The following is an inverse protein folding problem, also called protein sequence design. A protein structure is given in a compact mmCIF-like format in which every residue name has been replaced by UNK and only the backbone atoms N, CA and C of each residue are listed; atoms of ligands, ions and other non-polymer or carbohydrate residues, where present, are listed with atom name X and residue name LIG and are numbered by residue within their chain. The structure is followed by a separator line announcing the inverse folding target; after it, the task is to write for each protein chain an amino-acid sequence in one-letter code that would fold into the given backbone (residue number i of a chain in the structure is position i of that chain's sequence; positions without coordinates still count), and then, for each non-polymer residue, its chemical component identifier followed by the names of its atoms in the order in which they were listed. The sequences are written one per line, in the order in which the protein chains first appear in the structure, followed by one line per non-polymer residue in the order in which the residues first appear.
data_IF_041587724288
#
_entry.id   IF_041587724288
#
_cell.length_a   1.000
_cell.length_b   1.000
_cell.length_c   1.000
_cell.angle_alpha   90.00
_cell.angle_beta   90.00
_cell.angle_gamma   90.00
#
_symmetry.space_group_name_H-M   'P 1'
#
loop_
_entity.id
_entity.type
_entity.pdbx_description
1 polymer ?
#
# COMPACT_ATOMS: atom_id res chain seq x y z
N UNK A 1 -17.60 -29.13 -23.91
CA UNK A 1 -17.08 -27.65 -24.00
C UNK A 1 -17.89 -26.73 -22.76
N UNK A 2 -17.48 -26.90 -21.47
CA UNK A 2 -17.81 -25.97 -20.55
C UNK A 2 -18.08 -24.50 -20.88
N UNK A 3 -19.20 -24.08 -20.74
CA UNK A 3 -19.31 -22.37 -20.47
C UNK A 3 -18.41 -22.68 -19.27
N UNK A 4 -17.32 -21.17 -20.15
CA UNK A 4 -15.96 -20.55 -19.15
C UNK A 4 -16.70 -19.64 -18.26
N UNK A 5 -16.88 -20.06 -17.08
CA UNK A 5 -17.16 -19.15 -16.13
C UNK A 5 -17.14 -17.66 -16.08
N UNK A 6 -17.12 -16.87 -16.47
CA UNK A 6 -16.65 -15.25 -16.77
C UNK A 6 -16.02 -14.79 -15.44
N UNK A 7 -14.58 -15.19 -15.30
CA UNK A 7 -13.72 -13.98 -13.88
C UNK A 7 -14.75 -13.05 -13.62
N UNK A 8 -14.91 -12.92 -12.75
CA UNK A 8 -15.13 -11.56 -12.00
C UNK A 8 -14.31 -10.49 -12.27
N UNK A 9 -14.76 -9.24 -12.35
CA UNK A 9 -14.18 -8.27 -12.88
C UNK A 9 -14.83 -6.98 -12.10
N UNK A 10 -14.24 -5.85 -12.55
CA UNK A 10 -14.33 -4.63 -12.27
C UNK A 10 -15.39 -4.17 -12.85
N UNK A 11 -16.90 -3.59 -12.68
CA UNK A 11 -17.90 -3.83 -13.59
C UNK A 11 -17.44 -1.72 -13.90
N UNK A 12 -17.01 -0.87 -13.52
CA UNK A 12 -16.50 0.15 -13.55
C UNK A 12 -15.30 0.88 -14.00
N UNK A 13 -14.95 1.57 -14.71
CA UNK A 13 -13.49 2.38 -14.86
C UNK A 13 -13.07 2.92 -13.47
N UNK A 14 -13.76 3.57 -12.84
CA UNK A 14 -13.73 4.80 -11.56
C UNK A 14 -14.00 3.07 -10.13
N UNK A 15 -14.57 2.20 -10.46
CA UNK A 15 -14.24 1.03 -9.59
C UNK A 15 -13.35 0.58 -9.55
N UNK A 16 -12.32 0.30 -10.38
CA UNK A 16 -11.29 -0.16 -10.91
C UNK A 16 -9.82 0.86 -10.58
N UNK A 17 -10.34 2.38 -10.86
CA UNK A 17 -9.44 2.97 -10.18
C UNK A 17 -9.23 3.38 -8.88
N UNK A 18 -10.85 3.35 -7.75
CA UNK A 18 -10.38 3.87 -6.83
C UNK A 18 -9.99 2.21 -5.85
N UNK A 19 -10.57 1.11 -6.17
CA UNK A 19 -9.75 -0.26 -5.62
C UNK A 19 -8.41 -0.51 -5.66
N UNK A 20 -7.97 0.47 -6.97
CA UNK A 20 -6.17 0.76 -7.01
C UNK A 20 -5.69 1.29 -5.86
N UNK A 21 -6.35 3.12 -6.32
CA UNK A 21 -6.15 3.79 -5.10
C UNK A 21 -6.56 3.39 -3.44
N UNK A 22 -7.35 2.14 -3.48
CA UNK A 22 -7.42 1.80 -2.13
C UNK A 22 -6.06 0.70 -1.89
N UNK A 23 -5.79 0.24 -2.98
CA UNK A 23 -4.92 -0.48 -2.89
C UNK A 23 -3.50 0.11 -2.67
N UNK A 24 -2.95 1.10 -2.66
CA UNK A 24 -1.83 2.28 -3.31
C UNK A 24 -1.99 2.66 -1.93
N UNK A 25 -2.97 3.66 -1.30
CA UNK A 25 -3.54 4.26 -0.05
C UNK A 25 -3.56 3.70 1.07
N UNK A 26 -2.48 2.97 2.09
CA UNK A 26 -1.96 2.17 2.94
C UNK A 26 -1.71 2.92 4.04
N UNK A 27 -1.35 1.97 4.93
CA UNK A 27 -0.01 2.53 6.23
C UNK A 27 1.13 3.42 5.87
N UNK A 28 1.32 2.55 4.43
CA UNK A 28 1.95 3.28 3.53
C UNK A 28 2.46 4.90 3.43
N UNK A 29 0.98 5.23 3.51
CA UNK A 29 0.64 6.57 2.79
C UNK A 29 0.17 7.82 4.27
N UNK A 30 0.19 6.84 5.46
CA UNK A 30 -0.49 7.92 6.73
C UNK A 30 0.90 7.54 7.79
N UNK A 31 0.98 6.40 7.76
CA UNK A 31 1.87 6.04 9.16
C UNK A 31 3.55 6.84 8.30
N UNK A 32 4.44 5.89 6.95
CA UNK A 32 5.53 5.70 6.91
C UNK A 32 5.73 7.15 6.05
N UNK A 33 4.94 7.72 5.63
CA UNK A 33 5.38 8.37 4.61
C UNK A 33 5.38 9.83 5.48
N UNK A 34 4.78 10.03 5.63
CA UNK A 34 4.71 11.70 7.05
C UNK A 34 6.27 11.39 8.01
N UNK A 35 6.43 10.04 8.53
CA UNK A 35 7.58 9.72 9.26
C UNK A 35 8.91 9.92 8.42
N UNK A 36 9.04 9.62 7.09
CA UNK A 36 10.28 10.07 6.23
C UNK A 36 9.86 11.40 5.81
N UNK A 37 9.00 11.79 5.55
CA UNK A 37 8.95 13.81 5.18
C UNK A 37 9.38 14.45 6.96
N UNK A 38 9.14 14.09 7.79
CA UNK A 38 9.71 14.54 9.20
C UNK A 38 11.42 14.23 8.99
N UNK A 39 11.51 12.82 8.92
CA UNK A 39 12.99 12.97 9.26
C UNK A 39 13.65 13.04 8.27
N UNK A 40 13.86 12.91 6.96
CA UNK A 40 14.41 13.37 5.74
C UNK A 40 14.49 15.03 5.07
N UNK A 41 13.61 15.89 5.77
CA UNK A 41 13.89 17.38 6.04
C UNK A 41 12.56 17.58 5.00
N UNK A 42 11.57 17.35 4.92
CA UNK A 42 10.38 18.10 4.19
C UNK A 42 10.41 18.10 2.66
N UNK A 43 11.08 19.19 2.28
CA UNK A 43 11.06 19.30 0.43
C UNK A 43 11.96 18.49 0.23
N UNK A 44 13.11 18.47 0.80
CA UNK A 44 14.33 17.89 0.56
C UNK A 44 14.16 15.73 0.19
N UNK A 45 13.09 15.87 0.63
CA UNK A 45 12.97 14.33 0.59
C UNK A 45 11.31 14.50 -0.46
N UNK A 46 10.71 15.51 -0.36
CA UNK A 46 9.56 15.37 -1.70
C UNK A 46 10.07 15.55 -3.03
N UNK A 47 10.72 16.41 -3.64
CA UNK A 47 11.97 16.51 -4.80
C UNK A 47 12.00 15.17 -4.99
N UNK A 48 12.59 14.16 -4.75
CA UNK A 48 13.19 12.82 -5.39
C UNK A 48 11.99 12.09 -5.31
N UNK A 49 10.91 12.19 -4.07
CA UNK A 49 9.86 11.28 -4.05
C UNK A 49 9.06 11.58 -5.38
N UNK A 50 8.87 12.85 -5.66
CA UNK A 50 7.94 13.16 -6.64
C UNK A 50 8.67 12.64 -7.84
N UNK A 51 9.84 12.46 -8.00
CA UNK A 51 10.24 12.13 -9.42
C UNK A 51 10.21 10.79 -9.60
N UNK A 52 10.49 9.61 -8.71
CA UNK A 52 10.41 8.41 -8.44
C UNK A 52 9.20 7.83 -8.56
N UNK A 53 7.72 8.66 -8.05
CA UNK A 53 6.25 8.39 -8.46
C UNK A 53 6.23 8.54 -9.94
N UNK A 54 6.30 9.97 -10.74
CA UNK A 54 6.29 9.87 -11.88
C UNK A 54 7.16 8.73 -12.62
N UNK A 55 7.80 8.44 -12.42
CA UNK A 55 8.97 7.75 -13.09
C UNK A 55 8.43 5.94 -12.96
N UNK A 56 8.07 5.62 -11.63
CA UNK A 56 7.47 4.18 -11.32
C UNK A 56 5.77 4.03 -11.37
N UNK A 57 5.26 5.69 -12.31
CA UNK A 57 4.22 5.27 -12.52
C UNK A 57 3.57 5.29 -13.43
N UNK A 58 4.97 5.53 -14.60
CA UNK A 58 4.53 5.80 -15.97
C UNK A 58 5.77 4.23 -16.25
N UNK A 59 6.15 3.68 -15.11
CA UNK A 59 6.63 2.28 -16.20
C UNK A 59 6.03 1.04 -14.89
N UNK A 60 6.62 0.87 -13.80
CA UNK A 60 6.25 -0.48 -13.19
C UNK A 60 4.17 -0.35 -12.76
N UNK A 61 3.92 0.76 -12.66
CA UNK A 61 2.75 0.69 -12.24
C UNK A 61 1.89 0.28 -13.58
N UNK A 62 2.31 0.72 -15.08
CA UNK A 62 1.82 0.17 -16.08
C UNK A 62 1.75 -1.33 -16.73
N UNK A 63 3.25 -1.33 -16.27
CA UNK A 63 3.79 -3.00 -16.87
C UNK A 63 3.21 -4.41 -15.83
N UNK A 64 2.72 -3.77 -14.57
CA UNK A 64 2.13 -4.62 -13.64
C UNK A 64 0.44 -4.78 -14.24
N UNK A 65 -0.32 -3.70 -14.52
CA UNK A 65 -0.97 -3.68 -15.07
C UNK A 65 -1.18 -4.54 -16.11
N UNK A 66 -0.51 -4.19 -17.10
CA UNK A 66 -0.83 -4.71 -18.76
C UNK A 66 -0.25 -5.93 -18.71
N UNK A 67 0.52 -6.50 -17.83
CA UNK A 67 0.86 -7.92 -17.42
C UNK A 67 0.16 -8.93 -17.00
N UNK A 68 -1.14 -8.08 -15.51
CA UNK A 68 -2.27 -9.30 -15.11
C UNK A 68 -3.23 -9.14 -16.40
N UNK A 69 -3.23 -7.96 -16.97
CA UNK A 69 -4.74 -7.68 -17.83
C UNK A 69 -4.16 -8.84 -19.12
N UNK A 70 -3.30 -8.72 -19.60
CA UNK A 70 -2.80 -10.21 -20.51
C UNK A 70 -3.10 -11.24 -20.26
N UNK A 71 -2.19 -11.65 -18.71
CA UNK A 71 -2.64 -13.05 -18.70
C UNK A 71 -4.05 -13.66 -18.70
N UNK A 72 -4.54 -12.25 -17.30
CA UNK A 72 -6.01 -12.53 -17.51
C UNK A 72 -5.97 -13.48 -15.86
N UNK A 73 -4.95 -13.70 -15.34
CA UNK A 73 -4.51 -14.17 -14.17
C UNK A 73 -3.57 -13.44 -13.13
N UNK A 74 -3.50 -13.52 -11.87
CA UNK A 74 -2.44 -13.37 -11.03
C UNK A 74 -0.97 -13.59 -11.24
N UNK A 75 -0.15 -13.60 -10.26
CA UNK A 75 1.35 -13.21 -10.58
C UNK A 75 1.73 -15.16 -11.42
N UNK A 76 1.52 -16.21 -10.96
CA UNK A 76 1.69 -17.33 -11.30
C UNK A 76 1.46 -17.52 -12.58
N UNK A 77 0.25 -17.17 -12.84
CA UNK A 77 -0.48 -17.47 -14.20
C UNK A 77 0.20 -16.12 -15.35
N UNK A 78 0.48 -15.17 -14.81
CA UNK A 78 1.42 -14.02 -15.68
C UNK A 78 3.02 -14.29 -16.19
N UNK A 79 3.49 -15.06 -14.89
CA UNK A 79 4.51 -15.12 -15.18
C UNK A 79 5.38 -16.79 -16.05
N UNK A 80 3.57 -17.77 -15.83
CA UNK A 80 3.36 -18.70 -17.00
C UNK A 80 3.54 -18.31 -18.10
N UNK A 81 2.29 -17.31 -18.59
CA UNK A 81 2.37 -17.15 -19.99
C UNK A 81 3.97 -16.39 -20.39
N UNK A 82 4.53 -15.64 -19.91
CA UNK A 82 5.86 -14.90 -20.38
C UNK A 82 6.70 -15.95 -20.33
N UNK A 83 7.31 -17.28 -19.88
CA UNK A 83 7.98 -18.22 -20.04
C UNK A 83 7.13 -19.14 -21.15
N UNK A 84 5.94 -19.25 -21.25
CA UNK A 84 5.25 -20.12 -22.20
C UNK A 84 6.02 -19.55 -23.72
N UNK A 85 6.34 -18.35 -23.72
CA UNK A 85 6.92 -17.67 -25.12
C UNK A 85 8.05 -18.20 -25.80
N UNK A 86 8.62 -18.80 -24.35
CA UNK A 86 10.24 -19.26 -24.23
C UNK A 86 10.00 -20.55 -23.91
N UNK A 87 8.76 -21.54 -24.37
CA UNK A 87 8.63 -22.62 -24.52
C UNK A 87 8.70 -23.60 -23.47
N UNK A 88 8.61 -22.96 -21.98
CA UNK A 88 8.04 -23.40 -20.57
C UNK A 88 7.60 -22.49 -19.48
N UNK A 89 6.17 -22.67 -19.57
CA UNK A 89 5.59 -22.30 -18.96
C UNK A 89 5.57 -22.53 -17.38
N UNK A 90 6.02 -24.01 -17.22
CA UNK A 90 6.05 -24.41 -15.59
C UNK A 90 7.50 -23.66 -14.94
N UNK A 91 8.34 -23.08 -15.37
CA UNK A 91 9.74 -22.32 -14.99
C UNK A 91 8.81 -21.11 -14.32
N UNK A 92 7.78 -20.02 -15.22
CA UNK A 92 7.23 -19.24 -14.82
C UNK A 92 6.14 -19.06 -13.62
N UNK A 93 5.61 -20.47 -13.49
CA UNK A 93 4.18 -20.78 -12.83
C UNK A 93 5.01 -20.96 -11.21
N UNK A 94 6.46 -21.39 -11.11
CA UNK A 94 7.40 -21.51 -10.17
C UNK A 94 7.86 -20.47 -9.65
N UNK A 95 8.36 -19.73 -10.55
CA UNK A 95 8.83 -18.54 -10.64
C UNK A 95 7.68 -17.43 -9.45
N UNK A 96 6.44 -17.73 -10.21
CA UNK A 96 5.42 -16.39 -9.90
C UNK A 96 4.65 -16.96 -8.39
N UNK A 97 5.08 -18.23 -7.63
CA UNK A 97 4.92 -18.25 -6.39
C UNK A 97 5.45 -17.77 -5.37
N UNK A 98 6.73 -16.79 -6.06
CA UNK A 98 7.77 -16.21 -4.69
C UNK A 98 6.69 -14.42 -4.41
N UNK A 99 6.03 -14.05 -5.54
CA UNK A 99 5.37 -12.39 -5.38
C UNK A 99 4.05 -13.54 -4.24
N UNK A 100 3.46 -14.30 -4.57
CA UNK A 100 1.92 -15.04 -3.81
C UNK A 100 2.40 -14.95 -2.16
N UNK A 101 3.51 -15.61 -2.12
CA UNK A 101 3.99 -15.61 -0.73
C UNK A 101 4.27 -14.32 -0.08
N UNK A 102 5.21 -13.45 -1.08
CA UNK A 102 5.36 -12.33 -0.53
C UNK A 102 4.04 -11.54 0.06
N UNK A 103 3.24 -11.48 -0.72
CA UNK A 103 2.03 -10.59 -0.66
C UNK A 103 1.18 -11.48 0.47
N UNK A 104 1.22 -13.21 1.03
CA UNK A 104 0.54 -13.47 1.68
C UNK A 104 1.30 -13.14 2.70
N UNK A 105 2.47 -13.29 3.22
CA UNK A 105 2.87 -12.47 4.44
C UNK A 105 3.56 -11.13 4.60
N UNK A 106 2.89 -10.32 3.70
CA UNK A 106 3.20 -9.07 3.85
C UNK A 106 1.11 -8.87 4.62
N UNK A 107 0.23 -9.57 3.68
CA UNK A 107 -1.40 -9.32 4.72
C UNK A 107 -0.95 -9.91 5.82
N UNK A 108 -0.35 -11.37 6.55
CA UNK A 108 -0.42 -11.31 7.74
C UNK A 108 0.27 -10.84 8.36
N UNK A 109 1.79 -9.91 8.41
CA UNK A 109 2.33 -8.84 9.19
C UNK A 109 1.24 -7.45 9.34
N UNK A 110 0.40 -7.23 8.27
CA UNK A 110 -0.04 -6.22 7.56
C UNK A 110 -1.30 -6.35 8.89
N UNK A 111 -2.42 -7.85 8.87
CA UNK A 111 -3.06 -7.99 10.37
C UNK A 111 -3.19 -7.79 11.76
N UNK A 112 -1.27 -8.07 11.97
CA UNK A 112 -1.73 -7.69 13.47
C UNK A 112 -1.45 -6.06 13.35
N UNK A 113 -1.33 -5.19 12.56
CA UNK A 113 -1.52 -3.72 12.46
C UNK A 113 -2.82 -2.95 12.33
N UNK A 114 -3.73 -3.91 11.80
CA UNK A 114 -5.28 -3.70 11.22
C UNK A 114 -5.77 -4.20 12.74
N UNK A 115 -5.11 -4.96 13.37
CA UNK A 115 -5.73 -5.33 14.69
C UNK A 115 -5.30 -4.15 15.93
N UNK A 116 -4.44 -3.28 15.59
CA UNK A 116 -4.41 -2.35 16.37
C UNK A 116 -4.93 -1.05 16.24
N UNK A 117 -5.04 -0.88 14.94
CA UNK A 117 -6.19 0.17 14.14
C UNK A 117 -7.15 -0.22 14.59
N UNK A 118 -7.77 -1.32 14.09
CA UNK A 118 -9.29 -1.54 14.69
C UNK A 118 -9.61 -1.13 16.57
N UNK A 119 -8.65 -1.12 17.20
CA UNK A 119 -8.68 -1.44 18.27
C UNK A 119 -9.03 0.41 19.06
N UNK A 120 -7.93 1.00 18.42
CA UNK A 120 -8.00 2.21 18.28
C UNK A 120 -9.18 3.10 17.54
N UNK A 121 -9.58 2.77 16.58
CA UNK A 121 -10.75 2.90 16.02
C UNK A 121 -11.77 3.28 17.27
N UNK A 122 -12.49 1.73 17.75
CA UNK A 122 -12.99 1.80 18.57
C UNK A 122 -13.04 2.28 20.18
N UNK A 123 -11.45 2.83 20.32
CA UNK A 123 -11.18 3.49 21.43
C UNK A 123 -11.38 4.76 21.08
N UNK A 124 -11.45 5.07 20.62
CA UNK A 124 -11.66 6.79 19.87
C UNK A 124 -13.12 7.02 19.77
N UNK A 125 -14.04 5.91 19.31
CA UNK A 125 -15.47 6.29 19.07
C UNK A 125 -16.19 6.03 20.67
N UNK A 126 -15.66 5.11 21.50
CA UNK A 126 -16.14 4.82 22.87
C UNK A 126 -15.59 6.08 23.46
N UNK A 127 -14.40 6.73 23.37
CA UNK A 127 -14.26 8.11 24.04
C UNK A 127 -12.93 7.43 25.21
N UNK A 128 -12.61 5.97 25.48
CA UNK A 128 -11.92 5.58 25.94
C UNK A 128 -10.19 6.33 25.74
N UNK A 129 -9.81 6.57 24.06
CA UNK A 129 -8.90 7.36 23.97
C UNK A 129 -8.94 8.75 24.43
N UNK A 130 -9.83 9.37 24.50
CA UNK A 130 -9.79 11.09 25.08
C UNK A 130 -9.49 10.81 26.53
N UNK A 131 -10.12 9.93 27.08
CA UNK A 131 -10.28 9.68 28.75
C UNK A 131 -8.77 9.44 29.48
N UNK A 132 -7.73 9.01 28.42
CA UNK A 132 -6.67 8.87 28.96
C UNK A 132 -5.81 10.37 28.95
N UNK A 133 -6.05 11.31 28.31
CA UNK A 133 -5.85 13.19 28.37
C UNK A 133 -4.73 12.86 28.05
N UNK A 134 -3.26 13.24 28.64
CA UNK A 134 -2.27 13.50 28.19
C UNK A 134 -1.58 12.53 29.23
N UNK A 135 -1.71 11.59 29.55
CA UNK A 135 -1.20 10.83 30.30
C UNK A 135 -0.02 9.86 29.35
N UNK A 136 1.05 9.61 29.37
CA UNK A 136 1.85 9.46 28.60
C UNK A 136 2.46 8.15 28.50
N UNK A 137 2.26 7.97 30.14
CA UNK A 137 2.69 6.72 30.55
C UNK A 137 1.52 5.55 30.60
N UNK A 138 0.06 5.97 30.07
CA UNK A 138 -1.20 5.24 30.44
C UNK A 138 -1.08 5.03 28.40
N UNK A 139 -0.81 6.20 28.10
CA UNK A 139 -0.92 6.23 26.33
C UNK A 139 0.43 5.03 25.91
N UNK A 140 1.31 5.54 26.43
CA UNK A 140 2.71 4.28 26.02
C UNK A 140 2.32 2.63 26.43
N UNK A 141 1.96 2.62 27.66
CA UNK A 141 1.44 1.16 28.31
C UNK A 141 0.35 1.03 27.66
N UNK A 142 -0.40 1.51 26.96
CA UNK A 142 -1.91 0.95 26.33
C UNK A 142 -1.41 0.22 24.88
N UNK A 143 -0.47 1.20 24.20
CA UNK A 143 0.35 0.66 23.00
C UNK A 143 1.40 -0.20 22.95
N UNK A 144 1.92 -0.62 24.26
CA UNK A 144 2.76 -1.15 24.78
C UNK A 144 2.36 -2.79 24.65
N UNK A 145 1.07 -2.68 25.48
CA UNK A 145 0.00 -3.97 25.82
C UNK A 145 -0.62 -4.23 24.45
N UNK A 146 -1.09 -3.30 24.01
CA UNK A 146 -2.27 -3.39 22.61
C UNK A 146 -0.28 -4.44 21.75
N UNK A 147 0.58 -4.08 21.53
CA UNK A 147 1.47 -4.39 20.41
C UNK A 147 2.03 -5.64 21.46
N UNK A 148 1.56 -5.81 22.41
CA UNK A 148 2.68 -7.38 22.72
C UNK A 148 2.11 -8.59 22.08
N UNK A 149 2.90 -9.53 22.59
CA UNK A 149 2.78 -10.85 22.06
C UNK A 149 0.96 -11.34 22.61
N UNK A 150 0.24 -11.66 21.92
CA UNK A 150 -1.18 -12.18 22.32
C UNK A 150 -2.22 -10.19 22.56
N UNK A 151 -1.53 -9.93 22.25
CA UNK A 151 -2.45 -8.05 22.95
C UNK A 151 -3.37 -7.68 21.87
N UNK A 152 -3.44 -7.86 20.91
CA UNK A 152 -4.51 -7.63 19.63
C UNK A 152 -5.53 -8.93 19.56
N UNK A 153 -5.38 -10.02 19.70
CA UNK A 153 -6.08 -10.73 19.15
C UNK A 153 -7.55 -10.96 18.61
N UNK A 154 -8.34 -10.16 19.78
CA UNK A 154 -9.86 -10.43 18.72
C UNK A 154 -9.67 -8.95 18.17
N UNK A 155 -9.12 -8.10 18.26
CA UNK A 155 -9.35 -7.09 17.08
C UNK A 155 -8.26 -7.45 15.88
N UNK A 156 -7.33 -8.27 15.37
CA UNK A 156 -6.73 -9.08 14.62
C UNK A 156 -7.93 -9.66 13.44
N UNK A 157 -8.96 -10.78 14.94
CA UNK A 157 -10.06 -11.20 14.27
C UNK A 157 -11.24 -10.40 13.86
N UNK A 158 -11.50 -9.23 14.74
CA UNK A 158 -12.61 -8.56 13.75
C UNK A 158 -12.06 -7.73 12.57
N UNK A 159 -11.14 -7.50 12.08
CA UNK A 159 -10.27 -7.26 11.18
C UNK A 159 -10.20 -7.88 10.36
N UNK A 160 -9.97 -9.29 10.27
CA UNK A 160 -10.04 -10.34 9.09
C UNK A 160 -11.16 -10.84 8.66
N UNK A 161 -12.58 -10.73 9.91
CA UNK A 161 -13.87 -10.90 9.33
C UNK A 161 -14.46 -9.92 8.68
N UNK A 162 -14.24 -8.46 8.66
CA UNK A 162 -14.16 -7.79 7.83
C UNK A 162 -13.91 -7.41 6.40
N UNK A 163 -12.89 -7.86 6.43
CA UNK A 163 -11.90 -8.35 5.14
C UNK A 163 -12.29 -9.28 4.42
N UNK A 164 -12.81 -10.54 4.92
CA UNK A 164 -13.32 -11.46 4.72
C UNK A 164 -14.62 -11.63 3.71
N UNK A 165 -15.74 -10.71 4.63
CA UNK A 165 -16.98 -10.83 4.24
C UNK A 165 -16.96 -9.43 3.13
N UNK A 166 -16.45 -8.44 3.15
CA UNK A 166 -15.39 -7.50 1.48
C UNK A 166 -15.59 -8.69 0.24
N UNK A 167 -14.30 -9.53 0.94
CA UNK A 167 -13.55 -10.10 0.01
C UNK A 167 -14.83 -11.55 -0.77
N UNK A 168 -15.26 -11.69 0.13
CA UNK A 168 -16.19 -13.20 -0.08
C UNK A 168 -17.31 -12.39 -1.19
N UNK A 169 -17.76 -11.66 -0.96
CA UNK A 169 -18.97 -11.18 -1.70
C UNK A 169 -18.32 -10.66 -3.38
N UNK A 170 -17.25 -10.79 -3.76
CA UNK A 170 -15.89 -10.84 -5.02
C UNK A 170 -15.73 -9.42 -5.01
N UNK A 171 -14.98 -9.47 -6.62
CA UNK A 171 -14.70 -7.88 -7.14
C UNK A 171 -15.48 -7.16 -7.41
N UNK A 172 -16.87 -6.73 -7.77
CA UNK A 172 -17.30 -6.19 -8.02
C UNK A 172 -18.58 -5.92 -6.85
N UNK A 173 -18.94 -6.57 -6.52
CA UNK A 173 -19.95 -6.67 -5.54
C UNK A 173 -19.38 -6.22 -3.94
N UNK A 174 -17.83 -6.71 -3.51
CA UNK A 174 -17.55 -6.36 -2.58
C UNK A 174 -16.68 -5.53 -2.46
N UNK A 175 -15.25 -5.71 -3.43
CA UNK A 175 -13.86 -4.47 -3.36
C UNK A 175 -14.11 -3.58 -3.57
N UNK A 176 -15.03 -3.65 -5.13
CA UNK A 176 -15.43 -2.40 -5.93
C UNK A 176 -15.93 -1.50 -5.07
N UNK A 177 -17.11 -2.04 -4.66
CA UNK A 177 -18.33 -1.59 -3.92
C UNK A 177 -17.78 -0.49 -2.60
N UNK A 178 -17.25 -1.46 -1.66
CA UNK A 178 -16.22 -0.97 -0.39
C UNK A 178 -15.61 0.18 -0.90
N UNK A 179 -14.59 0.11 -1.48
CA UNK A 179 -13.48 1.03 -2.15
C UNK A 179 -14.30 2.35 -3.44
N UNK A 180 -15.52 2.37 -3.40
CA UNK A 180 -16.53 3.28 -3.97
C UNK A 180 -16.91 4.02 -2.91
N UNK A 181 -17.04 3.68 -1.41
CA UNK A 181 -17.10 4.41 -0.48
C UNK A 181 -16.34 4.95 0.44
N UNK A 182 -15.05 3.88 0.82
CA UNK A 182 -13.94 4.30 1.78
C UNK A 182 -12.82 5.48 1.36
N UNK A 183 -12.86 5.55 0.18
CA UNK A 183 -11.71 6.18 -0.76
C UNK A 183 -12.01 7.74 -0.52
N UNK A 184 -13.22 8.27 -1.47
CA UNK A 184 -14.03 9.19 -1.36
C UNK A 184 -14.04 10.02 0.35
N UNK A 185 -14.61 9.16 1.09
CA UNK A 185 -14.95 9.68 2.64
C UNK A 185 -13.28 9.64 3.20
N UNK A 186 -12.12 8.89 2.94
CA UNK A 186 -10.75 9.58 3.48
C UNK A 186 -10.19 10.15 3.02
N UNK A 187 -10.26 10.99 1.60
CA UNK A 187 -9.88 11.99 1.59
C UNK A 187 -10.75 13.51 1.71
N UNK A 188 -11.96 13.52 1.69
CA UNK A 188 -13.49 14.04 2.52
C UNK A 188 -12.75 14.31 3.92
N UNK A 189 -12.49 13.33 4.69
CA UNK A 189 -12.01 13.10 6.11
C UNK A 189 -10.75 13.89 6.54
N UNK A 190 -9.43 13.89 5.39
CA UNK A 190 -8.58 14.00 5.50
C UNK A 190 -8.42 15.63 5.27
N UNK A 191 -9.06 15.93 4.01
CA UNK A 191 -9.30 17.84 3.98
C UNK A 191 -9.99 18.37 4.83
N UNK A 192 -10.50 17.87 5.91
CA UNK A 192 -11.48 18.38 6.94
C UNK A 192 -10.42 18.28 8.24
N UNK A 193 -9.51 17.32 8.29
CA UNK A 193 -8.96 17.57 9.36
C UNK A 193 -7.33 18.53 9.09
N UNK A 194 -7.50 18.66 7.78
CA UNK A 194 -6.52 19.44 7.25
C UNK A 194 -6.90 21.15 7.26
N UNK A 195 -7.94 20.79 7.36
CA UNK A 195 -8.62 22.16 7.19
C UNK A 195 -8.53 22.70 8.87
N UNK A 196 -8.93 21.58 9.15
CA UNK A 196 -8.91 22.15 11.22
C UNK A 196 -7.15 21.80 11.95
N UNK A 197 -6.44 21.49 11.12
CA UNK A 197 -5.03 21.85 11.10
C UNK A 197 -4.72 22.93 10.91
N UNK A 198 -5.40 23.53 9.78
CA UNK A 198 -4.23 24.47 9.64
C UNK A 198 -4.66 26.00 10.20
N UNK A 199 -6.00 25.87 11.03
CA UNK A 199 -6.37 26.84 12.33
C UNK A 199 -5.31 26.97 13.47
N UNK A 200 -4.66 25.65 13.84
CA UNK A 200 -4.51 25.47 15.37
C UNK A 200 -3.38 26.41 15.30
N UNK A 201 -2.79 27.03 16.58
CA UNK A 201 -1.54 27.84 16.87
C UNK A 201 -0.83 26.94 17.18
N UNK A 202 0.58 27.13 16.11
CA UNK A 202 1.32 26.92 16.04
C UNK A 202 1.64 25.81 14.74
N UNK A 203 0.83 25.41 14.31
CA UNK A 203 0.88 25.19 12.51
C UNK A 203 1.41 25.28 11.85
N UNK A 204 1.65 26.57 11.61
CA UNK A 204 2.50 27.28 10.59
C UNK A 204 4.13 26.58 10.67
N UNK A 205 4.92 26.50 11.78
CA UNK A 205 6.19 25.86 11.92
C UNK A 205 6.03 24.30 11.01
N UNK A 206 5.15 23.57 11.02
CA UNK A 206 5.42 22.45 10.62
C UNK A 206 5.33 22.63 8.90
N UNK A 207 4.01 23.63 8.48
CA UNK A 207 4.07 23.61 7.03
C UNK A 207 5.67 24.41 6.39
N UNK A 208 5.70 25.65 6.99
CA UNK A 208 7.37 26.12 7.30
C UNK A 208 7.91 24.36 6.96
N UNK A 209 7.93 24.09 7.97
CA UNK A 209 9.16 23.08 7.40
C UNK A 209 9.22 21.90 6.76
N UNK A 210 7.45 21.53 5.89
CA UNK A 210 7.38 20.19 5.19
C UNK A 210 7.66 21.13 3.76
N UNK A 211 8.04 22.52 3.56
CA UNK A 211 8.19 23.47 2.09
C UNK A 211 9.67 23.75 2.08
N UNK A 212 10.45 23.80 3.61
CA UNK A 212 11.54 23.95 3.60
C UNK A 212 12.75 23.21 2.63
N UNK A 213 13.55 23.70 1.79
CA UNK A 213 14.51 22.91 1.46
C UNK A 213 15.84 23.03 1.66
N UNK A 214 16.58 21.97 1.83
CA UNK A 214 17.83 22.23 2.50
C UNK A 214 18.72 21.41 0.48
N UNK A 215 19.37 22.32 0.44
CA UNK A 215 20.09 21.90 -0.73
C UNK A 215 21.62 20.67 -0.65
N UNK A 216 22.01 20.95 0.32
CA UNK A 216 22.98 20.22 1.09
C UNK A 216 22.63 18.93 1.10
N UNK A 217 20.86 18.51 1.82
CA UNK A 217 20.67 17.55 2.02
C UNK A 217 19.91 16.45 0.74
N UNK A 218 19.79 17.30 -0.43
CA UNK A 218 19.65 17.01 -1.53
C UNK A 218 20.79 15.99 -1.98
N UNK A 219 22.27 16.66 -1.93
CA UNK A 219 23.42 15.79 -2.68
C UNK A 219 23.70 14.32 -1.62
N UNK A 220 22.65 14.38 -0.82
CA UNK A 220 22.77 12.71 0.28
C UNK A 220 22.08 11.93 -0.64
N UNK A 221 22.84 11.13 -0.63
CA UNK A 221 22.26 9.42 -1.75
C UNK A 221 21.51 8.85 -0.83
N UNK A 222 21.41 9.21 0.65
CA UNK A 222 20.33 8.10 1.37
C UNK A 222 18.88 8.85 1.37
N UNK A 223 18.63 9.76 1.15
CA UNK A 223 17.56 11.10 0.88
C UNK A 223 16.92 10.09 -0.10
N UNK A 224 17.60 10.14 -1.71
CA UNK A 224 16.77 9.44 -2.90
C UNK A 224 17.03 8.13 -2.65
N UNK A 225 17.67 7.31 -2.27
CA UNK A 225 17.45 5.83 -1.82
C UNK A 225 15.92 5.49 -0.79
N UNK A 226 16.17 6.34 -0.04
CA UNK A 226 14.28 6.07 0.72
C UNK A 226 13.30 6.66 -0.05
N UNK A 227 13.48 8.16 -0.61
CA UNK A 227 12.68 8.31 -1.72
C UNK A 227 12.29 7.44 -2.60
N UNK A 228 13.09 6.44 -3.30
CA UNK A 228 12.63 5.92 -4.18
C UNK A 228 12.32 4.32 -3.26
N UNK A 229 12.28 4.01 -2.49
CA UNK A 229 11.89 2.86 -1.51
C UNK A 229 10.35 3.43 -1.44
N UNK A 230 10.39 4.35 -0.47
CA UNK A 230 8.84 5.00 -0.35
C UNK A 230 8.04 4.95 -1.65
N UNK A 231 8.57 5.65 -2.79
CA UNK A 231 7.54 5.45 -4.21
C UNK A 231 7.06 4.27 -4.68
N UNK A 232 8.60 2.98 -4.46
CA UNK A 232 8.12 2.11 -4.78
C UNK A 232 6.91 1.27 -4.10
N UNK A 233 7.16 1.76 -3.22
CA UNK A 233 6.17 0.80 -2.02
C UNK A 233 4.65 1.31 -2.11
N UNK A 234 4.91 2.53 -2.04
CA UNK A 234 3.66 3.42 -1.96
C UNK A 234 2.30 2.65 -3.17
N UNK A 235 3.41 3.06 -4.58
CA UNK A 235 2.29 2.91 -5.73
C UNK A 235 2.11 0.82 -5.48
N UNK A 236 2.27 0.01 -4.74
CA UNK A 236 1.66 -1.45 -4.39
C UNK A 236 2.94 -2.26 -5.34
N UNK A 237 3.69 -1.71 -6.09
CA UNK A 237 3.97 -2.33 -7.40
C UNK A 237 5.63 -3.42 -6.50
N UNK A 238 5.80 -3.49 -5.40
CA UNK A 238 6.62 -3.91 -4.13
C UNK A 238 5.86 -5.34 -3.88
N UNK A 239 4.15 -5.38 -3.83
CA UNK A 239 3.28 -6.50 -3.50
C UNK A 239 2.63 -7.55 -4.85
N UNK A 240 2.98 -7.04 -5.75
CA UNK A 240 2.43 -7.46 -7.39
C UNK A 240 0.95 -6.91 -7.10
N UNK A 241 0.59 -5.85 -6.16
CA UNK A 241 -1.18 -5.96 -5.89
C UNK A 241 -1.73 -5.35 -7.07
N UNK A 242 -0.81 -4.52 -8.32
CA UNK A 242 -1.23 -3.92 -9.40
C UNK A 242 -1.38 -5.43 -10.71
N UNK A 243 -0.45 -6.22 -10.61
CA UNK A 243 -0.80 -7.44 -11.29
C UNK A 243 -2.00 -8.56 -11.02
N UNK A 244 -2.53 -8.51 -9.82
CA UNK A 244 -3.90 -9.30 -9.52
C UNK A 244 -5.20 -8.44 -9.76
N UNK A 245 -4.85 -6.90 -9.49
CA UNK A 245 -6.18 -5.97 -10.13
C UNK A 245 -5.99 -5.92 -11.39
N UNK A 246 -4.83 -5.75 -12.00
CA UNK A 246 -4.66 -5.49 -13.41
C UNK A 246 -5.41 -7.07 -14.28
N UNK A 247 -5.13 -7.95 -13.50
CA UNK A 247 -5.73 -9.19 -14.73
C UNK A 247 -7.47 -9.42 -14.45
N UNK A 248 -8.10 -8.36 -13.76
CA UNK A 248 -9.58 -8.03 -13.55
C UNK A 248 -10.43 -7.13 -14.55
N UNK A 249 -8.74 -6.52 -15.33
CA UNK A 249 -9.10 -5.60 -16.04
C UNK A 249 -9.67 -6.21 -17.74
N UNK A 250 -10.79 -5.09 -18.31
CA UNK A 250 -10.93 -5.53 -19.78
C UNK A 250 -9.63 -5.51 -20.63
N UNK A 251 -10.11 -5.77 -21.91
CA UNK A 251 -9.11 -5.32 -23.14
C UNK A 251 -9.13 -3.90 -23.46
N UNK A 252 -10.44 -3.12 -23.02
CA UNK A 252 -10.77 -1.66 -23.53
C UNK A 252 -10.05 -0.85 -22.51
N UNK A 253 -9.19 -0.96 -21.38
CA UNK A 253 -9.13 -0.11 -20.54
C UNK A 253 -8.13 0.77 -20.84
N UNK A 254 -8.29 1.81 -20.64
CA UNK A 254 -6.90 2.71 -20.96
C UNK A 254 -5.93 2.59 -19.93
N UNK A 255 -4.75 1.55 -19.51
CA UNK A 255 -3.72 0.90 -18.76
C UNK A 255 -3.28 2.41 -18.18
N UNK A 256 -2.44 2.93 -19.00
CA UNK A 256 -1.51 4.30 -19.04
C UNK A 256 -2.69 5.46 -17.95
N UNK A 257 -3.67 5.91 -18.77
CA UNK A 257 -4.48 6.63 -17.75
C UNK A 257 -4.53 6.55 -16.59
N UNK A 258 -4.99 5.03 -16.19
CA UNK A 258 -5.82 4.91 -14.77
C UNK A 258 -4.28 4.41 -14.18
N UNK A 259 -2.60 3.91 -14.43
CA UNK A 259 -1.95 4.31 -13.80
C UNK A 259 -1.64 5.48 -13.20
N UNK A 260 -1.89 6.80 -14.34
CA UNK A 260 -1.28 8.00 -13.71
C UNK A 260 -2.64 8.34 -12.84
N UNK A 261 -3.32 8.15 -12.34
CA UNK A 261 -4.66 8.18 -11.53
C UNK A 261 -4.47 7.88 -10.46
N UNK A 262 -4.00 6.64 -10.66
CA UNK A 262 -3.47 6.13 -8.72
C UNK A 262 -2.19 6.52 -8.59
N UNK A 263 -1.27 7.02 -9.45
CA UNK A 263 0.15 7.17 -9.08
C UNK A 263 -0.45 8.89 -8.03
N UNK A 264 -1.15 9.28 -9.16
CA UNK A 264 -1.66 10.69 -8.74
C UNK A 264 -2.29 10.99 -7.19
N UNK A 265 -3.44 10.23 -7.08
CA UNK A 265 -4.63 9.64 -5.85
C UNK A 265 -3.72 9.76 -4.59
N UNK A 266 -2.75 8.24 -4.97
CA UNK A 266 -1.90 7.69 -4.25
C UNK A 266 -0.74 8.76 -3.25
N UNK A 267 0.01 9.55 -4.51
CA UNK A 267 1.00 10.82 -4.12
C UNK A 267 -0.03 12.00 -3.10
N UNK A 268 -1.86 12.29 -3.37
CA UNK A 268 -2.76 13.08 -2.97
C UNK A 268 -2.69 12.52 -1.47
N UNK A 269 -3.06 11.66 -1.51
CA UNK A 269 -3.49 10.90 -0.17
C UNK A 269 -2.42 10.74 0.90
N UNK A 270 -0.77 10.63 0.66
CA UNK A 270 0.18 10.78 1.20
C UNK A 270 0.64 12.08 1.65
N UNK A 271 0.20 12.86 0.98
CA UNK A 271 0.84 14.42 1.38
C UNK A 271 -0.07 15.05 2.37
N UNK A 272 -1.29 14.46 1.53
CA UNK A 272 -2.98 15.17 2.71
C UNK A 272 -2.38 14.31 4.58
N UNK A 273 -1.68 13.26 4.22
CA UNK A 273 -1.40 12.39 5.63
C UNK A 273 -0.42 13.75 6.35
N UNK A 274 0.84 13.69 5.28
CA UNK A 274 1.52 14.54 6.23
C UNK A 274 1.11 16.32 6.18
N UNK A 275 0.21 16.83 5.69
CA UNK A 275 -0.24 18.15 6.00
C UNK A 275 -0.86 18.05 6.63
N UNK A 276 -1.60 16.83 7.48
CA UNK A 276 -2.41 17.15 9.13
C UNK A 276 -0.84 16.56 10.08
N UNK A 277 -0.47 15.55 9.60
CA UNK A 277 -0.07 15.05 11.34
C UNK A 277 1.89 16.10 11.15
N UNK A 278 2.70 16.18 10.24
CA UNK A 278 3.22 17.25 10.75
C UNK A 278 3.57 18.59 11.32
N UNK A 279 2.14 18.95 10.44
CA UNK A 279 1.77 20.56 11.80
C UNK A 279 0.91 20.26 12.81
N UNK A 280 0.46 19.05 13.13
CA UNK A 280 -0.19 18.32 14.74
C UNK A 280 0.93 18.31 15.26
N UNK A 281 2.18 17.77 14.92
CA UNK A 281 3.22 17.96 15.37
C UNK A 281 3.77 19.23 15.86
N UNK A 282 3.84 20.04 15.31
CA UNK A 282 4.33 21.50 15.43
C UNK A 282 3.11 21.99 16.87
N UNK A 283 2.21 22.11 16.54
CA UNK A 283 1.04 22.01 17.55
C UNK A 283 1.44 21.72 18.80
N UNK A 284 1.86 20.47 18.85
CA UNK A 284 1.77 19.69 20.08
C UNK A 284 3.13 19.99 20.67
N UNK A 285 4.17 20.97 19.77
CA UNK A 285 5.74 21.26 20.30
C UNK A 285 6.80 19.91 20.33
N UNK A 286 6.08 19.16 19.23
CA UNK A 286 6.87 17.68 19.29
C UNK A 286 8.15 17.55 18.36
N UNK A 287 9.43 17.41 18.56
CA UNK A 287 10.75 17.73 17.22
C UNK A 287 9.96 17.01 16.03
N UNK A 288 10.04 17.62 14.98
CA UNK A 288 9.51 17.68 13.85
C UNK A 288 10.97 16.54 13.09
N UNK A 289 11.81 16.50 13.57
CA UNK A 289 12.35 15.53 12.79
C UNK A 289 12.54 14.12 13.60
N UNK A 290 11.12 13.69 14.18
CA UNK A 290 10.92 12.17 15.13
C UNK A 290 9.51 11.75 14.38
N UNK A 291 10.10 10.36 14.48
CA UNK A 291 8.63 9.53 13.53
C UNK A 291 8.96 7.88 14.50
N UNK A 292 8.71 7.24 13.75
CA UNK A 292 7.97 5.91 14.17
C UNK A 292 6.87 5.11 14.87
N UNK A 293 6.85 4.04 15.09
CA UNK A 293 5.46 3.12 15.77
C UNK A 293 4.90 4.07 16.46
N UNK A 294 5.81 4.65 17.23
CA UNK A 294 4.81 5.51 18.51
C UNK A 294 4.28 6.90 17.92
N UNK A 295 4.44 7.67 16.88
CA UNK A 295 4.37 8.45 16.59
C UNK A 295 2.15 8.62 16.36
N UNK A 296 2.09 7.54 15.56
CA UNK A 296 0.38 7.33 15.16
C UNK A 296 -0.05 6.94 16.63
N UNK A 297 0.30 5.72 17.23
CA UNK A 297 -0.25 5.45 18.54
C UNK A 297 -0.10 6.33 19.83
N UNK A 298 0.95 6.56 20.02
CA UNK A 298 1.21 7.72 21.18
C UNK A 298 1.21 9.22 21.10
N UNK A 299 2.34 9.48 20.67
CA UNK A 299 2.20 11.37 20.32
C UNK A 299 1.56 11.80 19.35
N UNK A 300 0.68 11.10 18.69
CA UNK A 300 -0.59 12.11 17.80
C UNK A 300 -2.24 12.08 18.96
N UNK A 301 -1.98 10.78 19.46
CA UNK A 301 -3.39 10.84 20.93
C UNK A 301 -2.58 12.04 21.60
N UNK A 302 -2.06 12.29 22.51
CA UNK A 302 -1.48 13.10 23.31
C UNK A 302 -1.58 13.99 22.17
N UNK A 303 -1.43 15.14 21.36
CA UNK A 303 -1.46 16.10 20.88
C UNK A 303 -3.18 15.93 20.38
N UNK A 304 -3.54 15.13 19.73
CA UNK A 304 -5.49 15.08 19.95
C UNK A 304 -6.06 15.58 21.52
N UNK A 305 -5.09 15.05 22.35
CA UNK A 305 -6.10 15.05 23.15
C UNK A 305 -6.12 16.30 24.07
N UNK A 306 -5.00 16.96 23.66
CA UNK A 306 -4.28 18.78 23.89
C UNK A 306 -5.47 19.35 22.75
N UNK A 307 -5.94 19.22 21.85
CA UNK A 307 -6.43 20.24 20.99
C UNK A 307 -8.03 20.29 21.18
N UNK A 308 -8.62 21.46 20.83
CA UNK A 308 -10.20 21.44 21.20
C UNK A 308 -10.62 20.80 20.03
N UNK A 309 -11.92 20.33 21.12
CA UNK A 309 -12.53 19.21 20.10
C UNK A 309 -11.62 18.13 19.32
N UNK A 310 -10.73 17.13 20.19
CA UNK A 310 -9.62 16.28 20.48
C UNK A 310 -10.20 15.56 20.10
N UNK A 311 -11.34 15.11 20.74
CA UNK A 311 -12.27 13.40 20.70
C UNK A 311 -12.94 13.55 19.37
N UNK A 312 -13.14 14.26 18.42
CA UNK A 312 -13.78 14.22 17.35
C UNK A 312 -12.78 14.26 16.38
N UNK A 313 -11.49 14.65 16.13
CA UNK A 313 -10.30 14.22 15.29
C UNK A 313 -9.72 13.54 15.52
N UNK A 314 -9.81 12.60 16.68
CA UNK A 314 -9.37 11.37 17.13
C UNK A 314 -9.94 10.26 16.17
N UNK A 315 -11.83 10.35 16.31
CA UNK A 315 -12.83 9.46 15.56
C UNK A 315 -12.25 9.94 13.96
N UNK A 316 -12.47 11.13 13.84
CA UNK A 316 -11.91 11.31 11.92
C UNK A 316 -10.81 10.82 11.83
N UNK A 317 -9.57 10.79 12.66
CA UNK A 317 -8.49 10.71 11.86
C UNK A 317 -8.16 8.96 12.20
N UNK A 318 -8.90 8.37 12.98
CA UNK A 318 -8.95 6.78 12.88
C UNK A 318 -10.14 6.03 12.39
N UNK A 319 -10.82 6.57 11.68
CA UNK A 319 -11.44 6.36 10.47
C UNK A 319 -10.73 6.31 9.19
N UNK A 320 -10.12 7.54 9.45
CA UNK A 320 -9.39 7.79 7.58
C UNK A 320 -7.82 6.50 7.63
N UNK A 321 -7.04 6.52 8.95
CA UNK A 321 -6.44 5.11 9.35
C UNK A 321 -7.15 3.67 9.02
N UNK A 322 -8.28 3.62 9.72
CA UNK A 322 -9.16 2.25 9.31
C UNK A 322 -9.53 1.99 7.80
N UNK A 323 -9.74 2.87 6.96
CA UNK A 323 -10.08 2.86 5.91
C UNK A 323 -9.06 2.60 4.84
N UNK A 324 -8.39 3.31 4.89
CA UNK A 324 -6.90 3.13 4.54
C UNK A 324 -6.07 1.48 4.63
N UNK A 325 -6.12 0.94 6.03
CA UNK A 325 -5.83 -0.42 6.58
C UNK A 325 -7.06 -1.21 5.47
N UNK A 326 -8.08 -0.86 5.46
CA UNK A 326 -8.71 -2.07 5.13
C UNK A 326 -8.69 -2.01 3.59
N UNK A 327 -9.12 -1.07 2.67
CA UNK A 327 -8.51 -1.37 1.30
C UNK A 327 -7.33 -2.04 0.99
N UNK A 328 -6.42 -1.95 2.05
CA UNK A 328 -4.96 -2.49 1.72
C UNK A 328 -5.33 -3.81 1.65
N UNK A 329 -5.55 -3.89 2.88
CA UNK A 329 -5.72 -5.76 3.33
C UNK A 329 -6.59 -6.24 2.94
N UNK A 330 -7.37 -5.71 1.86
CA UNK A 330 -7.89 -6.26 1.06
C UNK A 330 -7.63 -6.60 -0.31
N UNK A 331 -6.20 -6.16 -0.94
CA UNK A 331 -5.64 -6.36 -2.08
C UNK A 331 -4.56 -7.49 -1.72
N UNK A 332 -4.01 -6.88 -0.45
CA UNK A 332 -2.75 -7.76 0.18
C UNK A 332 -3.28 -9.49 0.05
N UNK A 333 -4.86 -9.63 0.23
CA UNK A 333 -5.37 -10.99 0.59
C UNK A 333 -5.41 -11.51 -0.62
N UNK A 334 -5.64 -10.59 -1.86
CA UNK A 334 -6.27 -11.03 -2.96
C UNK A 334 -5.51 -11.48 -3.89
N UNK A 335 -4.61 -11.68 -3.96
CA UNK A 335 -3.73 -12.37 -4.67
C UNK A 335 -3.43 -13.91 -4.58
N UNK A 336 -3.11 -14.25 -3.35
CA UNK A 336 -3.26 -15.69 -2.84
C UNK A 336 -4.59 -16.23 -2.86
N UNK A 337 -5.65 -15.58 -2.57
CA UNK A 337 -7.05 -15.68 -2.70
C UNK A 337 -7.16 -16.29 -4.40
N UNK A 338 -7.09 -15.00 -5.47
CA UNK A 338 -7.06 -15.69 -6.61
C UNK A 338 -5.70 -16.62 -6.79
N UNK A 339 -4.79 -16.91 -6.62
CA UNK A 339 -3.89 -18.08 -6.27
C UNK A 339 -4.84 -19.46 -6.12
N UNK A 340 -5.75 -19.56 -4.97
CA UNK A 340 -6.16 -21.00 -4.91
C UNK A 340 -7.33 -21.19 -5.97
N UNK A 341 -8.24 -19.93 -6.37
CA UNK A 341 -9.04 -20.12 -7.48
C UNK A 341 -8.65 -20.60 -8.60
N UNK A 342 -7.53 -20.21 -9.07
CA UNK A 342 -6.90 -20.01 -10.29
C UNK A 342 -5.93 -21.80 -10.38
N UNK A 343 -5.67 -22.01 -9.65
CA UNK A 343 -5.06 -23.20 -9.45
C UNK A 343 -5.69 -24.75 -9.17
N UNK A 344 -6.34 -24.33 -8.16
CA UNK A 344 -6.83 -25.34 -7.23
C UNK A 344 -8.26 -25.53 -7.68
N UNK A 345 -9.29 -24.78 -8.68
CA UNK A 345 -10.41 -24.44 -8.54
C UNK A 345 -11.58 -24.32 -7.53
N UNK A 346 -11.21 -23.80 -6.18
CA UNK A 346 -11.85 -23.36 -5.34
C UNK A 346 -12.59 -22.68 -5.49
N UNK A 347 -13.63 -22.28 -4.97
CA UNK A 347 -14.87 -21.37 -5.21
C UNK A 347 -14.67 -20.01 -4.81
N UNK A 348 -14.96 -19.28 -4.70
CA UNK A 348 -14.48 -17.70 -3.87
C UNK A 348 -14.55 -18.09 -2.07
N UNK A 349 -15.83 -17.87 -1.70
CA UNK A 349 -15.61 -18.50 -0.75
C UNK A 349 -15.46 -18.84 0.26
N UNK A 350 -14.64 -20.35 0.00
CA UNK A 350 -13.89 -21.26 0.14
C UNK A 350 -12.32 -20.97 0.06
N UNK A 351 -11.98 -20.34 -0.97
CA UNK A 351 -10.52 -19.56 -1.32
C UNK A 351 -9.87 -18.50 -0.21
N UNK A 352 -11.44 -17.73 0.02
CA UNK A 352 -11.23 -16.38 0.97
C UNK A 352 -11.00 -17.34 2.32
N UNK A 353 -12.06 -18.37 2.46
CA UNK A 353 -12.24 -18.16 4.04
C UNK A 353 -10.64 -19.53 4.26
N UNK A 354 -10.03 -20.07 3.08
CA UNK A 354 -8.95 -20.98 3.44
C UNK A 354 -7.73 -19.65 4.15
N UNK A 355 -7.50 -18.66 3.33
CA UNK A 355 -6.50 -17.67 3.23
C UNK A 355 -6.77 -16.89 4.33
N UNK A 356 -7.91 -16.80 5.09
CA UNK A 356 -7.94 -15.68 6.16
C UNK A 356 -7.85 -16.38 7.83
N UNK A 357 -8.64 -17.94 7.39
CA UNK A 357 -8.34 -18.79 8.42
C UNK A 357 -6.78 -18.90 8.99
N UNK A 358 -5.36 -19.21 7.90
CA UNK A 358 -4.35 -19.51 7.92
C UNK A 358 -3.44 -18.01 7.94
N UNK A 359 -3.97 -17.10 7.46
CA UNK A 359 -3.21 -15.48 8.14
C UNK A 359 -3.78 -15.07 9.44
N UNK A 360 -5.30 -15.69 9.78
CA UNK A 360 -5.12 -15.56 11.30
C UNK A 360 -4.64 -15.94 12.25
N UNK A 361 -4.36 -17.50 12.02
CA UNK A 361 -3.76 -18.27 12.77
C UNK A 361 -2.17 -17.75 12.71
N UNK A 362 -1.67 -17.57 11.49
CA UNK A 362 0.10 -16.81 11.82
C UNK A 362 -0.29 -15.57 12.10
N UNK A 363 -1.14 -14.42 11.84
CA UNK A 363 -0.77 -13.29 12.58
C UNK A 363 -1.08 -13.60 13.88
N UNK A 364 -1.86 -14.01 14.49
CA UNK A 364 -1.74 -14.26 16.01
C UNK A 364 -0.55 -14.54 16.54
N UNK A 365 0.20 -15.57 16.04
CA UNK A 365 1.41 -16.28 16.12
C UNK A 365 2.39 -15.11 16.04
N UNK A 366 2.46 -14.39 15.28
CA UNK A 366 3.56 -13.43 15.14
C UNK A 366 3.74 -11.98 15.94
N UNK A 367 2.38 -11.70 16.89
CA UNK A 367 2.45 -10.32 17.18
C UNK A 367 3.69 -10.16 17.71
N UNK A 368 4.19 -11.06 18.79
CA UNK A 368 5.56 -10.43 19.25
C UNK A 368 6.50 -10.49 18.80
N UNK A 369 6.82 -10.51 17.06
CA UNK A 369 7.92 -10.43 16.26
C UNK A 369 7.34 -9.62 14.60
N UNK A 370 6.13 -8.54 15.25
CA UNK A 370 5.55 -8.45 13.82
C UNK A 370 6.42 -7.46 13.25
N UNK A 371 7.63 -6.65 13.80
CA UNK A 371 8.64 -6.07 12.79
C UNK A 371 9.44 -6.48 12.30
N UNK A 372 10.04 -8.06 12.87
CA UNK A 372 10.90 -8.32 11.98
C UNK A 372 10.18 -9.07 11.11
N UNK A 373 9.56 -9.99 11.27
CA UNK A 373 8.46 -10.60 10.21
C UNK A 373 8.39 -9.28 9.22
N UNK A 374 7.84 -7.86 9.26
CA UNK A 374 7.60 -7.07 8.26
C UNK A 374 8.82 -6.92 7.41
N UNK A 375 9.67 -6.46 8.21
CA UNK A 375 11.27 -6.06 7.64
C UNK A 375 11.64 -7.46 6.61
N UNK A 376 11.50 -8.29 6.76
CA UNK A 376 11.95 -9.89 5.94
C UNK A 376 11.17 -9.39 4.60
N UNK A 377 9.88 -9.55 4.85
CA UNK A 377 8.80 -9.28 4.13
C UNK A 377 9.19 -8.23 2.81
N UNK A 378 9.18 -6.55 3.36
CA UNK A 378 9.13 -5.57 2.63
C UNK A 378 10.67 -5.58 2.27
N UNK A 379 11.99 -5.53 2.80
CA UNK A 379 13.48 -5.71 2.64
C UNK A 379 13.72 -6.51 1.54
N UNK A 380 13.35 -7.90 1.26
CA UNK A 380 13.89 -8.83 0.86
C UNK A 380 12.44 -9.27 -0.39
N UNK A 381 11.66 -9.68 0.30
CA UNK A 381 10.69 -10.76 -0.65
C UNK A 381 9.78 -9.73 -1.25
N UNK A 382 8.81 -8.53 -0.74
CA UNK A 382 8.15 -7.79 -2.16
C UNK A 382 9.09 -6.91 -3.18
N UNK A 383 10.34 -6.40 -3.03
CA UNK A 383 11.16 -6.13 -3.62
C UNK A 383 11.69 -7.24 -4.80
N UNK A 384 11.52 -8.15 -4.36
CA UNK A 384 12.36 -9.77 -5.51
C UNK A 384 10.82 -9.90 -6.07
N UNK A 385 9.71 -9.65 -5.88
CA UNK A 385 8.27 -10.12 -6.35
C UNK A 385 8.48 -8.94 -7.63
N UNK A 386 8.23 -7.33 -7.20
CA UNK A 386 8.75 -6.52 -8.03
C UNK A 386 9.62 -7.06 -9.36
N UNK A 387 10.78 -6.94 -8.94
CA UNK A 387 11.86 -7.22 -10.05
C UNK A 387 11.77 -8.50 -10.68
N UNK A 388 11.19 -9.19 -10.44
CA UNK A 388 10.71 -10.74 -10.88
C UNK A 388 9.40 -10.13 -12.28
N UNK A 389 8.59 -9.42 -11.50
CA UNK A 389 7.45 -8.98 -12.61
C UNK A 389 8.04 -8.40 -13.60
N UNK A 390 8.93 -7.13 -13.64
CA UNK A 390 9.32 -6.71 -14.74
C UNK A 390 10.52 -7.15 -15.22
N UNK A 391 11.30 -8.48 -14.98
CA UNK A 391 12.10 -9.18 -15.58
C UNK A 391 10.96 -10.10 -16.65
N UNK A 392 9.90 -10.31 -15.76
CA UNK A 392 8.73 -11.27 -16.68
C UNK A 392 8.26 -10.69 -17.98
N UNK A 393 7.95 -9.10 -17.80
CA UNK A 393 7.40 -8.32 -18.64
C UNK A 393 8.56 -7.65 -19.86
N UNK A 394 9.75 -7.38 -19.52
CA UNK A 394 10.25 -6.75 -20.12
C UNK A 394 11.66 -7.76 -20.99
N UNK A 395 12.05 -8.67 -20.54
CA UNK A 395 13.10 -9.36 -20.63
C UNK A 395 13.11 -10.88 -21.47
N UNK A 396 11.37 -11.25 -20.75
CA UNK A 396 11.30 -12.46 -21.49
C UNK A 396 9.98 -12.52 -22.18
N UNK A 397 9.40 -11.80 -22.13
CA UNK A 397 8.04 -11.93 -23.04
C UNK A 397 8.60 -10.54 -24.12
N UNK A 398 8.90 -9.91 -23.88
CA UNK A 398 9.89 -9.05 -25.07
C UNK A 398 9.21 -7.79 -25.24
N UNK A 399 9.78 -6.95 -26.51
CA UNK A 399 9.33 -5.46 -26.80
C UNK A 399 8.02 -5.44 -27.27
N UNK A 400 7.99 -6.66 -28.25
CA UNK A 400 6.91 -6.17 -29.10
C UNK A 400 5.48 -6.78 -28.30
N UNK A 401 5.50 -7.27 -27.23
CA UNK A 401 4.78 -8.30 -26.61
C UNK A 401 4.17 -6.85 -25.35
N UNK A 402 5.56 -6.72 -24.81
CA UNK A 402 5.35 -5.17 -23.78
C UNK A 402 4.68 -3.84 -24.43
N UNK A 403 4.89 -3.44 -25.95
CA UNK A 403 4.22 -2.24 -26.53
C UNK A 403 2.89 -2.62 -27.22
N UNK A 404 2.77 -3.96 -27.08
CA UNK A 404 0.84 -4.32 -27.76
C UNK A 404 0.55 -4.07 -26.36
N UNK A 405 0.87 -5.16 -25.06
CA UNK A 405 -0.25 -5.20 -23.82
C UNK A 405 -0.12 -3.32 -23.17
N UNK A 406 0.82 -2.69 -23.39
CA UNK A 406 0.67 -1.11 -22.71
C UNK A 406 -0.49 -0.36 -23.56
N UNK A 407 -0.41 -0.92 -24.65
CA UNK A 407 -0.76 -0.35 -25.98
C UNK A 407 -2.44 -0.30 -26.11
N UNK A 408 -2.84 -1.89 -25.89
CA UNK A 408 -4.17 -2.19 -26.07
C UNK A 408 -4.88 -1.20 -25.10
N UNK A 409 -6.42 -0.79 -25.77
CA UNK A 409 -7.49 0.15 -24.98
C UNK A 409 -6.95 1.43 -24.58
N UNK A 410 -5.27 1.60 -24.76
CA UNK A 410 -4.88 3.45 -24.97
C UNK A 410 -5.48 4.05 -25.78
N UNK A 411 -6.07 5.47 -25.13
CA UNK A 411 -6.64 6.59 -26.26
C UNK A 411 -5.19 7.15 -26.45
N UNK A 412 -4.21 6.84 -25.87
CA UNK A 412 -2.75 7.47 -26.26
C UNK A 412 -1.74 6.79 -25.98
N UNK A 413 -1.35 6.37 -27.14
CA UNK A 413 -0.22 5.40 -27.09
C UNK A 413 0.98 6.10 -26.29
N UNK A 414 1.68 5.30 -25.69
CA UNK A 414 2.89 5.44 -25.25
C UNK A 414 3.91 5.17 -26.22
N UNK A 415 4.85 6.47 -25.86
CA UNK A 415 5.78 6.60 -27.20
C UNK A 415 7.28 4.94 -26.80
N UNK A 416 7.88 5.10 -27.91
CA UNK A 416 8.74 3.69 -27.44
C UNK A 416 10.17 4.41 -26.57
N UNK A 417 9.98 4.72 -25.78
CA UNK A 417 10.42 5.42 -24.36
C UNK A 417 10.08 4.27 -23.31
N UNK A 418 9.06 3.60 -23.35
CA UNK A 418 8.58 3.15 -22.51
C UNK A 418 9.33 1.82 -22.29
N UNK A 419 9.58 1.58 -23.65
CA UNK A 419 10.57 -0.09 -23.11
C UNK A 419 11.56 -0.29 -22.26
N UNK A 420 12.94 0.68 -23.29
CA UNK A 420 13.92 0.96 -23.16
C UNK A 420 13.94 1.48 -21.36
N UNK A 421 12.79 2.18 -21.15
CA UNK A 421 13.22 3.12 -19.46
C UNK A 421 12.64 2.10 -18.53
N UNK A 422 11.22 0.89 -19.08
CA UNK A 422 11.38 0.00 -18.34
C UNK A 422 12.19 -1.14 -17.67
N UNK A 423 12.78 -2.13 -19.24
CA UNK A 423 14.11 -2.66 -19.39
C UNK A 423 15.29 -2.28 -18.49
N UNK A 424 15.86 -0.97 -18.80
CA UNK A 424 17.25 -1.13 -18.23
C UNK A 424 16.95 0.37 -17.06
N UNK A 425 16.44 0.99 -17.03
CA UNK A 425 15.93 1.77 -15.82
C UNK A 425 15.35 1.33 -14.69
N UNK A 426 13.82 1.00 -14.94
CA UNK A 426 13.22 0.49 -13.95
C UNK A 426 13.96 -0.92 -13.21
N UNK A 427 14.36 -1.82 -13.96
CA UNK A 427 14.67 -3.19 -13.66
C UNK A 427 15.94 -2.97 -13.06
N UNK A 428 16.79 -1.94 -13.40
CA UNK A 428 17.97 -1.93 -12.62
C UNK A 428 17.76 -0.82 -11.12
N UNK A 429 16.57 -0.28 -11.25
CA UNK A 429 16.28 0.90 -9.50
C UNK A 429 15.75 -0.39 -9.11
N UNK A 430 14.84 -1.20 -9.69
CA UNK A 430 14.08 -2.36 -8.85
C UNK A 430 15.33 -3.03 -7.98
N UNK A 431 16.59 -3.50 -8.91
CA UNK A 431 17.76 -4.17 -8.25
C UNK A 431 18.24 -3.20 -7.39
N UNK A 432 18.21 -2.55 -7.26
CA UNK A 432 19.13 -1.74 -6.38
C UNK A 432 18.02 -1.42 -5.37
N UNK A 433 16.95 -1.07 -5.32
CA UNK A 433 16.27 -1.26 -4.19
C UNK A 433 16.30 -2.67 -2.98
N UNK A 434 16.31 -3.54 -3.78
CA UNK A 434 16.41 -4.85 -3.01
C UNK A 434 17.95 -5.05 -2.75
N UNK A 435 18.60 -4.63 -2.99
CA UNK A 435 20.20 -4.79 -2.56
C UNK A 435 20.20 -3.62 -1.42
N UNK A 436 20.21 -2.35 -2.00
CA UNK A 436 19.64 -1.60 -1.13
C UNK A 436 19.22 -1.84 0.38
N UNK A 437 17.75 -1.92 0.65
CA UNK A 437 16.80 -2.25 1.13
C UNK A 437 18.04 -3.18 2.07
N UNK A 438 18.58 -4.49 1.52
CA UNK A 438 18.82 -5.43 2.49
C UNK A 438 20.48 -4.68 2.53
N UNK A 439 21.24 -4.05 2.06
CA UNK A 439 22.45 -3.46 3.48
C UNK A 439 22.05 -2.53 4.10
N UNK A 440 20.92 -1.81 3.99
CA UNK A 440 20.58 -0.73 5.14
C UNK A 440 19.51 -0.70 6.08
N UNK A 441 19.00 -2.36 6.14
CA UNK A 441 18.68 -2.57 7.22
C UNK A 441 16.70 -2.32 6.37
N UNK A 442 16.15 -1.65 5.44
CA UNK A 442 15.05 -0.96 4.57
C UNK A 442 15.71 0.13 4.04
N UNK A 443 14.84 0.65 2.94
CA UNK A 443 14.78 1.33 2.21
C UNK A 443 13.76 2.71 2.19
N UNK A 444 13.27 2.72 3.60
CA UNK A 444 11.82 3.30 3.22
C UNK A 444 10.67 2.76 4.27
#
# INVERSE_FOLDING_TARGET
MSATEKRDGFTTKWGFILACIGSAVGMGNIWRFPVLVSEMGGMTFLIPYFIFVIFIGSTGVIEEFALGRSAGAGPVGAFGMCTEMRGNRSIGEKIGIIPILGSLALAIGYSCVMGWVFKYAWMSISGSMYAMQSDMDLIGSTFGQTASAWGANFWIIIALIVSFIIMSMGIASGIEKANKIMMPVLFILFVLLGIYIVFQPGSSGGYKYIFTVNLEGLANPKIWIYAFGQAFFSLSVAGNGSVIYGSYLSKSEDIPNSAKNVAFFDTLAALLAAFVIIPAMAVGGAELSSGGPGLMFIYLINIMNNMAGGRIIEVIFYLCVLFAGVSSIINLYEAPVAFLQEKFKANRITATAIIHIVGCIIAICIQGIVSQWMDVVSIYICPLGALLAAVMFFWVAGKEFAEEAVNMGAKKKIGAWFYPAGKYVYCLLALVALIAGALLGGIG
#
